data_IF_749562194386
#
_entry.id   IF_749562194386
#
_cell.length_a   1.000
_cell.length_b   1.000
_cell.length_c   1.000
_cell.angle_alpha   90.00
_cell.angle_beta   90.00
_cell.angle_gamma   90.00
#
_symmetry.space_group_name_H-M   'P 1'
#
loop_
_entity.id
_entity.type
_entity.pdbx_description
1 polymer ?
#
# COMPACT_ATOMS: atom_id res chain seq x y z
N UNK A 1 22.45 19.71 -54.21
CA UNK A 1 22.83 18.43 -53.22
C UNK A 1 22.33 18.61 -51.94
N UNK A 2 20.94 17.94 -51.30
CA UNK A 2 20.38 18.05 -50.63
C UNK A 2 20.70 17.04 -49.30
N UNK A 3 21.10 17.63 -48.18
CA UNK A 3 21.47 17.02 -47.31
C UNK A 3 19.47 16.99 -46.25
N UNK A 4 19.46 15.72 -46.64
CA UNK A 4 18.47 15.60 -45.67
C UNK A 4 19.29 14.59 -43.84
N UNK A 5 19.69 15.57 -43.01
CA UNK A 5 19.93 15.02 -41.97
C UNK A 5 17.96 14.83 -41.11
N UNK A 6 17.43 13.48 -40.99
CA UNK A 6 17.29 13.28 -40.27
C UNK A 6 17.30 13.17 -38.42
N UNK A 7 16.90 14.15 -37.83
CA UNK A 7 16.78 13.89 -36.45
C UNK A 7 16.83 12.58 -35.93
N UNK A 8 17.48 12.01 -35.48
CA UNK A 8 18.19 10.69 -34.62
C UNK A 8 17.58 10.61 -33.24
N UNK A 9 16.09 10.75 -33.03
CA UNK A 9 15.73 10.85 -31.55
C UNK A 9 15.77 9.89 -30.81
N UNK A 10 16.35 9.43 -30.58
CA UNK A 10 16.76 8.24 -29.98
C UNK A 10 16.15 8.16 -28.36
N UNK A 11 15.27 7.24 -28.45
CA UNK A 11 14.43 8.08 -26.86
C UNK A 11 15.15 7.31 -25.75
N UNK A 12 15.55 8.24 -25.34
CA UNK A 12 16.01 7.80 -23.55
C UNK A 12 15.18 6.99 -23.02
N UNK A 13 15.70 5.17 -23.05
CA UNK A 13 15.23 4.53 -22.19
C UNK A 13 15.79 4.48 -21.09
N UNK A 14 15.16 3.66 -19.93
CA UNK A 14 16.05 3.76 -18.91
C UNK A 14 16.22 1.97 -19.04
N UNK A 15 17.60 1.41 -18.41
CA UNK A 15 17.60 0.23 -18.04
C UNK A 15 17.00 -0.03 -17.35
N UNK A 16 16.59 -1.19 -18.06
CA UNK A 16 16.15 -2.07 -17.02
C UNK A 16 16.58 -3.17 -15.91
N UNK A 17 17.24 -3.10 -14.89
CA UNK A 17 17.53 -3.55 -13.80
C UNK A 17 17.40 -4.05 -12.96
N UNK A 18 16.08 -4.18 -12.35
CA UNK A 18 15.11 -4.68 -11.66
C UNK A 18 14.42 -5.96 -12.01
N UNK A 19 14.80 -7.01 -11.25
CA UNK A 19 14.95 -8.59 -11.62
C UNK A 19 13.09 -8.59 -10.87
N UNK A 20 12.95 -9.85 -10.45
CA UNK A 20 11.73 -10.44 -10.07
C UNK A 20 11.51 -10.04 -8.27
N UNK A 21 12.99 -10.54 -7.50
CA UNK A 21 12.39 -10.43 -6.06
C UNK A 21 12.37 -8.86 -6.02
N UNK A 22 13.41 -8.14 -6.52
CA UNK A 22 13.13 -6.47 -6.00
C UNK A 22 11.96 -5.85 -6.38
N UNK A 23 11.34 -5.99 -7.69
CA UNK A 23 9.87 -5.89 -8.08
C UNK A 23 9.01 -6.16 -6.74
N UNK A 24 9.01 -7.47 -6.28
CA UNK A 24 8.08 -8.17 -5.65
C UNK A 24 8.62 -7.39 -4.07
N UNK A 25 9.74 -7.18 -3.63
CA UNK A 25 10.13 -6.19 -2.72
C UNK A 25 9.75 -4.86 -2.72
N UNK A 26 9.78 -4.45 -3.50
CA UNK A 26 8.93 -3.16 -3.70
C UNK A 26 7.47 -3.13 -3.25
N UNK A 27 6.68 -3.77 -4.51
CA UNK A 27 5.66 -4.64 -4.01
C UNK A 27 5.12 -4.21 -2.35
N UNK A 28 5.59 -5.03 -1.76
CA UNK A 28 5.18 -5.61 -0.64
C UNK A 28 5.44 -4.36 0.29
N UNK A 29 6.17 -3.80 -0.23
CA UNK A 29 6.69 -1.82 0.82
C UNK A 29 5.68 -1.30 0.63
N UNK A 30 5.48 -1.11 -0.39
CA UNK A 30 3.99 -0.25 -1.13
C UNK A 30 2.61 -0.91 -0.55
N UNK A 31 2.80 -2.13 -0.21
CA UNK A 31 1.49 -2.52 0.28
C UNK A 31 0.76 -2.64 1.85
N UNK A 32 1.82 -1.60 2.42
CA UNK A 32 1.83 -1.23 3.99
C UNK A 32 1.24 -2.33 4.77
N UNK A 33 1.54 -3.53 4.92
CA UNK A 33 0.94 -4.91 5.65
C UNK A 33 0.78 -4.55 7.07
N UNK A 34 1.18 -3.46 7.23
CA UNK A 34 1.26 -3.01 9.16
C UNK A 34 -0.44 -1.86 8.89
N UNK A 35 -0.52 -1.61 8.41
CA UNK A 35 -2.11 -0.70 8.37
C UNK A 35 -3.13 -1.65 8.56
N UNK A 36 -2.90 -2.91 8.51
CA UNK A 36 -4.23 -3.78 9.31
C UNK A 36 -4.43 -3.86 10.44
N UNK A 37 -3.30 -3.55 10.87
CA UNK A 37 -3.49 -3.27 12.52
C UNK A 37 -3.81 -1.97 13.35
N UNK A 38 -3.86 -1.01 11.98
CA UNK A 38 -4.88 0.25 12.57
C UNK A 38 -6.13 0.01 12.96
N UNK A 39 -7.20 -0.76 12.14
CA UNK A 39 -8.66 -0.73 11.67
C UNK A 39 -8.93 -2.28 12.14
N UNK A 40 -8.20 -3.56 12.58
CA UNK A 40 -8.51 -4.82 12.58
C UNK A 40 -9.03 -5.02 13.51
N UNK A 41 -8.55 -4.29 15.14
CA UNK A 41 -9.34 -4.48 16.44
C UNK A 41 -10.57 -3.50 16.74
N UNK A 42 -10.73 -2.30 16.01
CA UNK A 42 -11.98 -1.95 16.04
C UNK A 42 -13.32 -2.37 15.08
N UNK A 43 -12.87 -2.76 14.40
CA UNK A 43 -13.61 -3.41 12.90
C UNK A 43 -14.41 -4.77 13.34
N UNK A 44 -13.22 -5.76 13.72
CA UNK A 44 -13.44 -6.81 14.32
C UNK A 44 -14.64 -6.83 15.69
N UNK A 45 -13.98 -6.03 16.45
CA UNK A 45 -15.36 -5.48 17.89
C UNK A 45 -16.73 -5.46 17.19
N UNK A 46 -16.21 -4.20 16.50
CA UNK A 46 -17.97 -3.77 15.44
C UNK A 46 -18.65 -5.13 14.67
N UNK A 47 -18.11 -5.70 14.35
CA UNK A 47 -18.31 -6.99 13.46
C UNK A 47 -18.83 -8.36 13.83
N UNK A 48 -18.29 -8.74 15.34
CA UNK A 48 -18.39 -9.82 16.12
C UNK A 48 -17.36 -10.95 15.41
N UNK A 49 -16.20 -10.12 15.30
CA UNK A 49 -15.14 -10.91 14.52
C UNK A 49 -15.57 -11.31 12.71
N UNK A 50 -16.57 -10.48 12.14
CA UNK A 50 -16.09 -11.38 10.51
C UNK A 50 -14.93 -10.65 9.53
N UNK A 51 -14.22 -9.68 10.49
CA UNK A 51 -13.45 -9.52 9.51
C UNK A 51 -12.52 -10.16 8.29
N UNK A 52 -12.43 -11.14 8.92
CA UNK A 52 -11.42 -12.45 7.82
C UNK A 52 -12.47 -12.79 6.78
N UNK A 53 -13.37 -12.80 6.93
CA UNK A 53 -14.87 -13.03 5.74
C UNK A 53 -14.58 -11.94 4.77
N UNK A 54 -14.60 -11.20 5.25
CA UNK A 54 -14.52 -9.54 4.43
C UNK A 54 -12.98 -9.73 3.56
N UNK A 55 -12.06 -9.87 4.37
CA UNK A 55 -10.87 -9.42 3.91
C UNK A 55 -11.25 -11.24 2.49
N UNK A 56 -11.24 -12.48 2.93
CA UNK A 56 -12.12 -13.64 2.12
C UNK A 56 -12.35 -12.66 0.75
N UNK A 57 -13.48 -12.09 0.61
CA UNK A 57 -14.25 -11.63 -0.73
C UNK A 57 -13.05 -10.71 -1.60
N UNK A 58 -12.78 -9.86 -0.38
CA UNK A 58 -11.54 -8.57 -1.50
C UNK A 58 -10.37 -9.52 -1.52
N UNK A 59 -9.89 -10.39 -0.92
CA UNK A 59 -8.71 -11.68 -1.72
C UNK A 59 -9.32 -11.73 -3.26
N UNK A 60 -10.21 -12.40 -3.30
CA UNK A 60 -11.00 -13.06 -4.19
C UNK A 60 -11.18 -11.55 -5.48
N UNK A 61 -11.63 -10.43 -5.31
CA UNK A 61 -11.93 -9.68 -6.54
C UNK A 61 -10.13 -8.95 -6.60
N UNK A 62 -9.13 -8.97 -5.60
CA UNK A 62 -7.77 -8.72 -6.09
C UNK A 62 -6.90 -9.61 -6.87
N UNK A 63 -7.38 -11.05 -6.56
CA UNK A 63 -6.68 -11.81 -7.56
C UNK A 63 -7.30 -12.00 -8.87
N UNK A 64 -8.51 -11.55 -9.32
CA UNK A 64 -9.23 -11.30 -10.31
C UNK A 64 -8.37 -10.18 -10.99
N UNK A 65 -8.06 -8.56 -9.96
CA UNK A 65 -7.17 -7.56 -11.13
C UNK A 65 -6.04 -8.04 -11.01
N UNK A 66 -5.15 -8.60 -10.20
CA UNK A 66 -3.91 -8.99 -10.10
C UNK A 66 -3.95 -10.17 -12.08
N UNK A 67 -4.33 -11.13 -11.78
CA UNK A 67 -4.63 -11.83 -13.13
C UNK A 67 -4.65 -10.64 -14.13
N UNK A 68 -5.63 -10.16 -13.90
CA UNK A 68 -5.94 -9.02 -15.62
C UNK A 68 -4.60 -8.01 -15.51
N UNK A 69 -4.16 -7.10 -14.95
CA UNK A 69 -2.86 -6.75 -14.86
C UNK A 69 -2.30 -7.73 -15.47
N UNK A 70 -1.35 -8.82 -14.98
CA UNK A 70 -0.32 -9.76 -15.31
C UNK A 70 -0.67 -9.80 -16.68
N UNK A 71 -1.88 -9.96 -17.76
CA UNK A 71 -2.43 -10.26 -18.90
C UNK A 71 -1.68 -8.75 -19.73
N UNK A 72 -2.30 -7.74 -18.94
CA UNK A 72 -2.01 -6.21 -19.57
C UNK A 72 -0.96 -5.89 -19.53
N UNK A 73 0.14 -6.29 -19.14
CA UNK A 73 1.22 -5.61 -18.48
C UNK A 73 2.26 -6.28 -20.19
N UNK A 74 1.77 -7.58 -20.14
CA UNK A 74 2.40 -8.31 -21.69
C UNK A 74 1.87 -7.87 -22.78
N UNK A 75 0.84 -7.35 -23.12
CA UNK A 75 0.16 -6.81 -24.25
C UNK A 75 0.11 -5.18 -24.22
N UNK A 76 0.55 -4.88 -23.50
CA UNK A 76 0.62 -3.14 -23.28
C UNK A 76 1.81 -2.46 -22.12
N UNK A 77 3.21 -3.34 -23.11
CA UNK A 77 4.50 -2.97 -22.06
C UNK A 77 4.91 -1.27 -21.95
N UNK A 78 3.53 -0.44 -21.08
CA UNK A 78 4.35 0.84 -21.34
C UNK A 78 4.59 1.07 -19.66
N UNK A 79 4.62 2.33 -18.98
CA UNK A 79 4.76 2.78 -17.82
C UNK A 79 3.38 3.09 -17.61
N UNK A 80 2.44 3.61 -17.96
CA UNK A 80 1.14 4.24 -17.71
C UNK A 80 0.63 3.40 -16.80
N UNK A 81 0.76 2.01 -17.01
CA UNK A 81 -0.25 1.27 -15.73
C UNK A 81 -1.81 0.85 -15.89
N UNK A 82 -2.30 1.37 -14.89
CA UNK A 82 -3.86 0.93 -14.83
C UNK A 82 -4.43 2.29 -15.93
N UNK A 83 -4.25 3.51 -16.32
CA UNK A 83 -4.42 4.56 -16.94
C UNK A 83 -4.63 3.60 -18.81
N UNK A 84 -3.28 3.73 -18.78
CA UNK A 84 -2.74 2.71 -20.09
C UNK A 84 -3.53 1.71 -20.54
N UNK A 85 -3.47 0.90 -19.35
CA UNK A 85 -4.54 -0.61 -19.77
C UNK A 85 -6.32 -0.33 -20.01
N UNK A 86 -6.76 0.57 -19.41
CA UNK A 86 -8.07 0.77 -19.38
C UNK A 86 -8.56 1.94 -20.65
N UNK A 87 -7.02 3.12 -20.81
CA UNK A 87 -7.37 3.75 -22.29
C UNK A 87 -7.37 2.63 -23.43
N UNK A 88 -6.41 1.76 -23.42
CA UNK A 88 -6.30 0.78 -24.74
C UNK A 88 -7.22 -0.51 -24.34
N UNK A 89 -7.46 -0.52 -23.59
CA UNK A 89 -8.98 -2.11 -23.92
C UNK A 89 -10.37 -1.43 -23.79
N UNK A 90 -10.49 -0.40 -23.19
CA UNK A 90 -11.80 -0.11 -22.89
C UNK A 90 -11.91 0.96 -24.00
N UNK A 91 -11.79 2.65 -23.38
CA UNK A 91 -11.70 3.70 -24.51
C UNK A 91 -11.22 4.69 -23.75
N UNK A 92 -10.92 5.55 -24.56
CA UNK A 92 -10.19 6.71 -23.94
C UNK A 92 -10.69 7.28 -22.75
N UNK A 93 -11.88 7.65 -22.50
CA UNK A 93 -12.98 7.99 -21.72
C UNK A 93 -12.73 7.80 -20.36
N UNK A 94 -12.85 6.32 -20.47
CA UNK A 94 -12.56 5.10 -19.02
C UNK A 94 -11.07 5.68 -18.80
N UNK A 95 -10.00 5.16 -19.94
CA UNK A 95 -8.55 5.50 -19.54
C UNK A 95 -8.84 6.91 -18.81
N UNK A 96 -9.02 8.34 -19.01
CA UNK A 96 -9.07 9.71 -18.61
C UNK A 96 -9.79 9.43 -16.40
N UNK A 97 -10.93 8.31 -16.80
CA UNK A 97 -11.56 8.49 -15.32
C UNK A 97 -10.50 7.93 -14.17
N UNK A 98 -10.17 6.79 -14.98
CA UNK A 98 -8.99 5.80 -14.01
C UNK A 98 -7.92 6.24 -13.83
N UNK A 99 -7.25 7.71 -14.72
CA UNK A 99 -6.35 8.25 -14.45
C UNK A 99 -6.31 9.19 -13.56
N UNK A 100 -7.26 9.41 -13.43
CA UNK A 100 -8.30 11.08 -12.34
C UNK A 100 -8.81 10.08 -10.69
N UNK A 101 -9.08 8.78 -11.10
CA UNK A 101 -9.03 8.04 -9.95
C UNK A 101 -7.89 7.80 -8.99
N UNK A 102 -6.94 7.45 -10.00
CA UNK A 102 -5.11 7.06 -9.26
C UNK A 102 -4.85 8.03 -8.57
N UNK A 103 -4.60 9.32 -9.44
CA UNK A 103 -4.65 10.72 -9.00
C UNK A 103 -4.98 10.84 -7.44
N UNK A 104 -6.35 11.04 -7.35
CA UNK A 104 -7.24 11.25 -6.04
C UNK A 104 -6.72 10.44 -5.17
N UNK A 105 -6.85 9.04 -5.53
CA UNK A 105 -5.69 7.44 -4.15
C UNK A 105 -4.38 7.70 -3.95
N UNK A 106 -3.52 8.53 -4.48
CA UNK A 106 -2.15 9.40 -4.55
C UNK A 106 -2.16 10.88 -3.42
N UNK A 107 -3.52 11.26 -3.67
CA UNK A 107 -3.42 12.23 -3.04
C UNK A 107 -4.28 12.26 -1.27
N UNK A 108 -5.20 11.42 -1.56
CA UNK A 108 -5.60 10.91 0.24
C UNK A 108 -5.11 10.33 0.70
N UNK A 109 -3.91 9.27 0.34
CA UNK A 109 -3.33 8.40 1.04
C UNK A 109 -2.34 8.83 2.22
N UNK A 110 -1.51 9.90 1.75
CA UNK A 110 -0.70 10.60 2.61
C UNK A 110 -1.58 11.18 3.71
N UNK A 111 -2.69 11.92 3.28
CA UNK A 111 -3.68 12.43 4.48
C UNK A 111 -4.18 11.54 5.69
N UNK A 112 -5.00 10.37 4.93
CA UNK A 112 -4.86 9.20 5.93
C UNK A 112 -3.81 8.70 6.70
N UNK A 113 -2.73 8.99 5.85
CA UNK A 113 -1.81 8.61 7.24
C UNK A 113 -1.25 9.54 7.94
N UNK A 114 -1.58 10.62 8.25
CA UNK A 114 -1.30 12.26 8.75
C UNK A 114 -2.19 12.45 9.57
N UNK A 115 -3.47 11.80 9.23
CA UNK A 115 -4.41 11.60 9.99
C UNK A 115 -4.51 10.85 10.87
N UNK A 116 -4.34 9.64 10.99
CA UNK A 116 -4.03 8.28 11.73
C UNK A 116 -3.13 8.51 12.37
N UNK A 117 -1.79 8.69 12.01
CA UNK A 117 -0.52 9.74 12.72
C UNK A 117 -0.97 10.77 14.18
N UNK A 118 -1.79 11.69 13.71
CA UNK A 118 -2.68 12.62 14.41
C UNK A 118 -3.55 11.77 15.68
N UNK A 119 -4.55 10.97 15.54
CA UNK A 119 -4.89 9.87 16.68
C UNK A 119 -4.41 9.11 17.64
N UNK A 120 -3.14 8.50 16.85
CA UNK A 120 -2.35 8.00 17.94
C UNK A 120 -1.84 8.87 18.67
N UNK A 121 -1.20 10.07 18.50
CA UNK A 121 -0.36 10.85 18.97
C UNK A 121 -1.20 11.52 19.81
N UNK A 122 -2.59 11.85 19.64
CA UNK A 122 -4.05 12.21 20.75
C UNK A 122 -3.64 11.10 22.02
N UNK A 123 -3.78 10.22 21.59
CA UNK A 123 -3.72 8.93 22.62
C UNK A 123 -2.46 8.89 23.30
N UNK A 124 -1.64 9.17 23.08
CA UNK A 124 -0.35 8.91 23.53
C UNK A 124 0.05 10.13 24.21
N UNK A 125 -0.37 11.56 23.69
CA UNK A 125 0.08 12.93 24.74
C UNK A 125 -1.51 13.97 24.47
N UNK A 126 -2.31 13.49 25.23
CA UNK A 126 -3.56 14.24 25.13
C UNK A 126 -3.31 15.60 25.67
N UNK A 127 -2.15 16.14 26.40
CA UNK A 127 -1.76 17.71 27.13
C UNK A 127 -1.55 18.47 26.02
N UNK A 128 -0.84 17.82 24.51
CA UNK A 128 -0.56 18.69 23.45
C UNK A 128 -1.25 18.58 22.33
N UNK A 129 -1.32 20.44 21.79
CA UNK A 129 -2.38 20.23 21.04
C UNK A 129 -2.18 19.32 19.58
N UNK A 130 -2.58 18.78 18.78
CA UNK A 130 -2.41 17.98 17.88
C UNK A 130 -2.69 18.65 16.84
N UNK A 131 -2.76 19.85 16.09
CA UNK A 131 -2.58 20.25 15.02
C UNK A 131 -1.32 20.92 15.23
N UNK A 132 -0.27 21.17 15.84
CA UNK A 132 0.79 21.23 16.04
C UNK A 132 2.24 20.29 15.67
N UNK A 133 1.48 19.09 16.10
CA UNK A 133 2.36 17.65 15.61
C UNK A 133 1.91 17.42 14.14
N UNK A 134 0.61 17.84 13.70
CA UNK A 134 0.27 17.59 12.17
C UNK A 134 1.30 18.83 11.27
N UNK A 135 0.95 19.50 12.11
CA UNK A 135 2.14 20.76 10.94
C UNK A 135 3.67 19.74 11.01
N UNK A 136 4.25 19.84 12.19
CA UNK A 136 5.61 19.41 12.17
C UNK A 136 5.70 18.31 11.43
N UNK A 137 5.18 17.55 11.48
CA UNK A 137 5.07 16.04 10.63
C UNK A 137 5.02 16.12 9.13
N UNK A 138 4.00 17.24 8.60
CA UNK A 138 3.48 17.63 7.26
C UNK A 138 4.94 18.21 6.80
N UNK A 139 5.32 19.16 7.54
CA UNK A 139 6.66 20.11 7.14
C UNK A 139 7.55 19.24 7.04
N UNK A 140 8.33 18.24 7.94
CA UNK A 140 9.85 17.34 8.02
C UNK A 140 9.23 16.50 6.75
N UNK A 141 8.28 15.94 6.90
CA UNK A 141 7.91 15.08 5.14
C UNK A 141 8.15 15.30 4.34
N UNK A 142 7.38 16.45 4.29
CA UNK A 142 7.74 17.63 2.66
C UNK A 142 9.14 17.83 2.57
N UNK A 143 9.79 18.08 3.21
CA UNK A 143 11.11 18.92 3.77
C UNK A 143 11.70 17.48 3.08
N UNK A 144 12.00 16.49 3.66
CA UNK A 144 12.66 15.23 3.44
C UNK A 144 12.36 14.11 2.16
N UNK A 145 11.15 14.43 1.72
CA UNK A 145 10.54 14.43 0.53
C UNK A 145 11.32 15.42 -1.25
N UNK A 146 11.91 16.75 -0.02
CA UNK A 146 12.08 17.58 -1.15
C UNK A 146 14.22 17.15 -1.53
N UNK A 147 14.49 16.51 -0.68
CA UNK A 147 15.99 16.62 -0.33
C UNK A 147 16.82 15.40 -1.35
N UNK A 148 16.49 14.33 -1.17
CA UNK A 148 16.74 13.10 -1.94
C UNK A 148 16.11 11.68 -2.19
N UNK A 149 15.86 11.10 -3.10
CA UNK A 149 14.76 10.19 -3.45
C UNK A 149 15.86 9.03 -3.09
N UNK A 150 17.32 9.16 -3.22
CA UNK A 150 18.37 7.87 -2.55
C UNK A 150 18.16 8.03 -1.40
N UNK A 151 17.86 9.35 -0.44
CA UNK A 151 17.88 8.72 1.01
C UNK A 151 17.04 8.04 1.51
N UNK A 152 15.47 7.87 0.73
CA UNK A 152 14.65 7.64 0.98
C UNK A 152 14.66 5.92 0.86
N UNK A 153 15.21 5.71 -0.17
CA UNK A 153 15.39 3.99 -0.17
C UNK A 153 15.97 3.54 0.92
N UNK A 154 16.72 4.13 1.29
CA UNK A 154 17.61 3.44 2.40
C UNK A 154 16.91 3.34 3.87
N UNK A 155 15.97 3.93 4.09
CA UNK A 155 15.33 4.82 5.07
C UNK A 155 13.98 3.49 5.03
N UNK A 156 13.57 3.52 3.83
CA UNK A 156 12.39 2.77 3.63
C UNK A 156 12.76 0.96 4.03
N UNK A 157 13.99 0.64 3.17
CA UNK A 157 14.33 -0.60 3.88
C UNK A 157 14.44 -0.83 5.85
N UNK A 158 15.13 -0.09 6.14
CA UNK A 158 15.22 -0.03 7.89
C UNK A 158 13.84 -0.57 7.93
N UNK A 159 12.93 0.93 7.78
CA UNK A 159 10.98 0.19 8.16
C UNK A 159 10.53 -0.66 8.06
N UNK A 160 10.49 -1.28 6.77
CA UNK A 160 10.14 -2.49 6.59
C UNK A 160 10.57 -3.70 6.94
N UNK A 161 12.09 -3.37 7.82
CA UNK A 161 12.81 -4.59 8.66
C UNK A 161 12.13 -4.80 9.83
N UNK A 162 12.04 -3.55 10.27
CA UNK A 162 11.19 -3.34 11.62
C UNK A 162 9.87 -3.69 11.53
N UNK A 163 9.00 -3.08 10.57
CA UNK A 163 7.62 -3.87 10.40
C UNK A 163 7.73 -5.31 10.02
N UNK A 164 8.07 -6.08 9.92
CA UNK A 164 8.19 -7.37 9.79
C UNK A 164 8.84 -7.86 11.09
N UNK A 165 9.64 -7.19 11.80
CA UNK A 165 9.92 -7.50 13.36
C UNK A 165 8.47 -7.63 14.38
N UNK A 166 7.82 -6.40 14.00
CA UNK A 166 6.51 -6.20 14.67
C UNK A 166 5.62 -7.13 14.68
N UNK A 167 5.13 -7.24 13.19
CA UNK A 167 4.41 -8.30 13.10
C UNK A 167 4.89 -9.69 13.72
N UNK A 168 6.17 -10.19 13.75
CA UNK A 168 6.73 -11.45 14.14
C UNK A 168 6.36 -11.72 15.46
N UNK A 169 6.47 -9.93 16.17
CA UNK A 169 6.42 -10.26 17.71
C UNK A 169 4.48 -10.40 17.93
N UNK A 170 4.12 -9.67 17.29
CA UNK A 170 2.45 -9.73 17.44
C UNK A 170 2.18 -11.32 17.08
N UNK A 171 2.58 -11.89 16.18
CA UNK A 171 2.24 -13.23 16.07
C UNK A 171 2.57 -14.08 17.19
N UNK A 172 3.49 -14.02 17.64
CA UNK A 172 4.41 -14.86 19.02
C UNK A 172 2.82 -14.22 20.19
N UNK A 173 3.14 -13.26 20.50
CA UNK A 173 2.05 -12.58 21.16
C UNK A 173 0.77 -13.15 21.35
N UNK A 174 0.07 -13.48 19.98
CA UNK A 174 -1.48 -13.69 19.63
C UNK A 174 -0.86 -15.60 20.07
N UNK A 175 -0.19 -16.05 19.84
CA UNK A 175 0.06 -17.57 19.66
C UNK A 175 0.34 -18.08 21.02
N UNK A 176 1.76 -16.96 21.84
CA UNK A 176 1.29 -17.64 23.79
C UNK A 176 0.02 -17.34 23.80
N UNK A 177 -0.93 -16.02 23.84
CA UNK A 177 -2.19 -15.77 24.07
C UNK A 177 -3.77 -16.72 24.48
N UNK A 178 -3.22 -17.27 23.16
CA UNK A 178 -4.04 -18.23 22.81
C UNK A 178 -3.74 -19.85 23.44
N UNK A 179 -2.31 -20.18 23.93
CA UNK A 179 -1.80 -21.44 24.29
C UNK A 179 -2.07 -21.00 26.09
N UNK A 180 -2.51 -19.83 26.63
CA UNK A 180 -2.88 -19.51 27.96
C UNK A 180 -3.90 -18.97 28.26
N UNK A 181 -4.87 -19.42 27.13
CA UNK A 181 -6.56 -19.52 27.36
C UNK A 181 -6.98 -18.27 27.03
N UNK A 182 -6.31 -17.07 26.05
CA UNK A 182 -7.02 -15.95 25.95
C UNK A 182 -7.54 -16.14 24.21
N UNK A 183 -8.97 -15.36 23.94
CA UNK A 183 -9.20 -15.56 22.78
C UNK A 183 -10.35 -16.80 22.34
N UNK A 184 -10.29 -17.55 21.43
CA UNK A 184 -10.59 -18.55 21.02
C UNK A 184 -10.06 -19.97 21.69
N UNK A 185 -9.20 -19.97 22.15
CA UNK A 185 -8.22 -21.48 22.67
C UNK A 185 -8.21 -22.24 21.68
N UNK A 186 -8.35 -21.51 20.39
CA UNK A 186 -7.93 -22.25 19.13
C UNK A 186 -6.98 -21.44 18.16
N UNK A 187 -6.15 -21.86 17.41
CA UNK A 187 -5.14 -20.89 16.40
C UNK A 187 -5.61 -21.08 14.98
N UNK A 188 -6.99 -22.25 15.02
CA UNK A 188 -7.82 -21.76 13.82
C UNK A 188 -9.56 -22.14 14.34
N UNK A 189 -10.01 -21.26 13.27
CA UNK A 189 -11.67 -21.15 14.40
C UNK A 189 -12.25 -20.74 12.46
N UNK A 190 -13.22 -21.47 12.25
CA UNK A 190 -14.45 -21.25 11.29
C UNK A 190 -15.34 -20.38 11.34
N UNK A 191 -15.57 -20.25 13.08
CA UNK A 191 -16.67 -19.10 13.47
C UNK A 191 -16.83 -17.35 12.58
N UNK A 192 -15.26 -17.01 12.62
CA UNK A 192 -15.73 -15.44 11.57
C UNK A 192 -16.28 -15.50 10.13
N UNK A 193 -16.43 -16.98 9.66
CA UNK A 193 -16.88 -17.13 8.28
C UNK A 193 -18.32 -17.29 8.44
N UNK A 194 -18.84 -18.17 9.44
CA UNK A 194 -20.37 -18.52 9.95
C UNK A 194 -21.25 -17.44 10.16
N UNK A 195 -22.05 -16.78 9.18
CA UNK A 195 -23.33 -15.99 9.77
C UNK A 195 -23.98 -17.22 10.71
N UNK A 196 -23.99 -16.19 11.94
CA UNK A 196 -24.91 -16.82 12.95
C UNK A 196 -26.46 -16.02 13.12
#
# INVERSE_FOLDING_TARGET
MSHNATPNTSRVELRKTLTLIPVVMMGLAYMQPMTLFDTFGIVSGLTDGHVPTAYGFALIAILFTALSYGKLVRRYPSAGSAYTYAQKSISPTVGFMVGWSSLLDYLFAPMINILLAKIYFEALVPSIPSWMFVVALVAFMTAFNLRSIKSVANFNSVIVVLQVVLIAVILGMVIYGVFHGEGAGTLASSKPFLVR
#
